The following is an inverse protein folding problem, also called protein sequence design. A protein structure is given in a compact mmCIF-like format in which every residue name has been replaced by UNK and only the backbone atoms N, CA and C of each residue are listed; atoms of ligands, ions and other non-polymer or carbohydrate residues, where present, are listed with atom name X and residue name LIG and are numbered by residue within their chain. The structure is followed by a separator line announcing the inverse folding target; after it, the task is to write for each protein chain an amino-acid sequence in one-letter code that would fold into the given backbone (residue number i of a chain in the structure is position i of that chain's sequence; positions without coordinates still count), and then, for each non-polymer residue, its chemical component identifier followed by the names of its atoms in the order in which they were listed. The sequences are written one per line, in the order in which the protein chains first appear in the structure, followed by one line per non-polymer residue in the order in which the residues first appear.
data_IF_851900492807
#
_entry.id   IF_851900492807
#
_cell.length_a   1.000
_cell.length_b   1.000
_cell.length_c   1.000
_cell.angle_alpha   90.00
_cell.angle_beta   90.00
_cell.angle_gamma   90.00
#
_symmetry.space_group_name_H-M   'P 1'
#
loop_
_entity.id
_entity.type
_entity.pdbx_description
1 polymer ?
#
# COMPACT_ATOMS: atom_id res chain seq x y z
N UNK A 1 16.46 12.24 4.08
CA UNK A 1 17.08 12.08 2.96
C UNK A 1 16.22 12.16 1.73
N UNK A 2 14.80 13.27 2.09
CA UNK A 2 14.26 13.27 0.74
C UNK A 2 14.52 14.68 -0.02
N UNK A 3 15.49 15.34 0.11
CA UNK A 3 15.78 17.02 -0.49
C UNK A 3 16.94 16.30 -1.48
N UNK A 4 17.65 15.73 -0.85
CA UNK A 4 18.94 14.68 -1.69
C UNK A 4 18.56 14.17 -2.99
N UNK A 5 17.48 13.40 -2.19
CA UNK A 5 16.86 12.19 -3.40
C UNK A 5 16.30 13.17 -4.29
N UNK A 6 15.33 14.21 -4.19
CA UNK A 6 15.33 15.28 -5.25
C UNK A 6 16.03 15.87 -5.66
N UNK A 7 16.92 16.22 -5.62
CA UNK A 7 17.99 17.25 -6.58
C UNK A 7 18.73 15.87 -6.95
N UNK A 8 18.85 14.61 -6.81
CA UNK A 8 20.00 14.32 -7.86
C UNK A 8 18.86 13.69 -9.13
N UNK A 9 17.85 13.92 -8.79
CA UNK A 9 16.52 13.73 -9.85
C UNK A 9 16.37 14.65 -10.35
N UNK A 10 16.38 15.87 -10.17
CA UNK A 10 16.24 17.36 -10.83
C UNK A 10 17.76 17.44 -11.96
N UNK A 11 18.37 17.19 -11.26
CA UNK A 11 19.97 17.48 -12.01
C UNK A 11 19.70 16.28 -13.02
N UNK A 12 19.39 15.14 -12.65
CA UNK A 12 19.46 14.18 -13.84
C UNK A 12 19.18 14.72 -14.97
N UNK A 13 18.05 14.83 -14.54
CA UNK A 13 16.51 14.87 -15.73
C UNK A 13 17.39 16.71 -16.24
N UNK A 14 17.74 17.94 -15.90
CA UNK A 14 18.33 18.68 -16.75
C UNK A 14 19.52 18.39 -17.09
N UNK A 15 21.06 17.50 -16.66
CA UNK A 15 21.61 17.64 -17.13
C UNK A 15 22.02 16.63 -17.73
N UNK A 16 21.34 15.46 -18.20
CA UNK A 16 21.26 14.66 -19.31
C UNK A 16 20.77 15.14 -20.75
N UNK A 17 19.80 15.79 -20.24
CA UNK A 17 19.55 16.84 -22.09
C UNK A 17 20.57 17.65 -21.89
N UNK A 18 20.95 18.71 -21.22
CA UNK A 18 21.69 19.69 -21.59
C UNK A 18 23.08 19.20 -21.96
N UNK A 19 23.99 17.77 -21.67
CA UNK A 19 24.79 17.31 -21.96
C UNK A 19 24.50 16.93 -23.53
N UNK A 20 22.99 16.20 -23.77
CA UNK A 20 22.99 15.77 -25.23
C UNK A 20 22.82 17.12 -26.18
N UNK A 21 22.53 18.21 -25.22
CA UNK A 21 22.09 19.13 -26.32
C UNK A 21 23.74 20.16 -26.50
N UNK A 22 24.17 19.96 -25.90
CA UNK A 22 25.83 20.78 -25.39
C UNK A 22 26.77 19.31 -26.67
N UNK A 23 26.70 18.10 -26.65
CA UNK A 23 26.76 17.09 -27.54
C UNK A 23 26.62 17.56 -29.33
N UNK A 24 25.35 17.65 -29.21
CA UNK A 24 24.40 18.14 -30.11
C UNK A 24 25.10 19.65 -30.82
N UNK A 25 25.32 20.93 -30.28
CA UNK A 25 25.82 21.96 -30.38
C UNK A 25 27.12 21.60 -30.91
N UNK A 26 27.73 20.89 -29.87
CA UNK A 26 29.46 20.69 -30.60
C UNK A 26 29.58 20.28 -31.78
N UNK A 27 28.76 19.72 -32.20
CA UNK A 27 28.07 18.95 -33.79
C UNK A 27 28.13 19.56 -34.17
N UNK A 28 27.25 20.23 -34.10
CA UNK A 28 26.69 21.82 -35.20
C UNK A 28 27.76 22.81 -35.65
N UNK A 29 28.64 23.03 -34.83
CA UNK A 29 29.56 23.89 -35.38
C UNK A 29 30.96 23.65 -35.62
N UNK A 30 31.60 22.60 -35.98
CA UNK A 30 31.87 22.05 -37.30
C UNK A 30 33.92 22.64 -36.42
N UNK A 31 34.45 22.10 -35.30
CA UNK A 31 35.88 22.45 -35.11
C UNK A 31 36.39 21.59 -36.25
N UNK A 32 36.82 22.59 -37.03
CA UNK A 32 38.23 21.63 -37.92
C UNK A 32 39.39 21.67 -37.20
N UNK A 33 39.79 20.48 -37.49
CA UNK A 33 41.07 19.80 -37.00
C UNK A 33 40.82 18.82 -35.83
N UNK A 34 41.28 17.42 -35.88
CA UNK A 34 41.29 16.21 -35.19
C UNK A 34 39.98 15.44 -35.49
N UNK A 35 39.92 15.48 -36.50
CA UNK A 35 38.22 14.84 -37.44
C UNK A 35 38.20 13.13 -37.07
N UNK A 36 39.05 12.70 -37.21
CA UNK A 36 38.69 10.91 -36.59
C UNK A 36 38.46 10.72 -35.09
N UNK A 37 39.61 11.53 -34.30
CA UNK A 37 39.80 10.87 -33.01
C UNK A 37 38.71 11.43 -32.30
N UNK A 38 38.25 12.88 -32.22
CA UNK A 38 37.07 13.39 -31.90
C UNK A 38 35.63 12.58 -32.51
N UNK A 39 35.77 12.22 -33.81
CA UNK A 39 34.48 11.43 -34.23
C UNK A 39 34.09 10.29 -33.30
N UNK A 40 35.27 9.44 -33.18
CA UNK A 40 35.68 8.13 -32.32
C UNK A 40 34.79 8.18 -30.69
N UNK A 41 35.76 9.64 -30.09
CA UNK A 41 35.27 9.92 -28.81
C UNK A 41 33.64 10.01 -28.67
N UNK A 42 33.22 10.71 -29.59
CA UNK A 42 31.85 11.06 -29.98
C UNK A 42 31.01 10.00 -30.09
N UNK A 43 31.16 8.94 -30.84
CA UNK A 43 30.61 7.71 -30.95
C UNK A 43 30.55 6.82 -29.53
N UNK A 44 31.64 6.33 -29.59
CA UNK A 44 31.89 6.34 -27.63
C UNK A 44 30.82 6.72 -26.69
N UNK A 45 30.98 8.43 -26.64
CA UNK A 45 29.67 8.92 -25.49
C UNK A 45 28.43 8.09 -26.19
N UNK A 46 28.08 8.41 -27.09
CA UNK A 46 26.77 8.46 -27.69
C UNK A 46 26.18 6.67 -27.33
N UNK A 47 27.40 5.87 -27.64
CA UNK A 47 27.34 4.56 -27.30
C UNK A 47 27.11 4.44 -25.69
N UNK A 48 27.77 5.19 -24.93
CA UNK A 48 27.41 4.96 -23.60
C UNK A 48 26.32 6.02 -23.38
N UNK A 49 25.45 7.00 -23.32
CA UNK A 49 24.88 7.74 -23.14
C UNK A 49 23.27 7.04 -23.32
N UNK A 50 23.19 6.79 -24.57
CA UNK A 50 22.20 6.13 -24.69
C UNK A 50 21.22 4.97 -24.25
N UNK A 51 22.36 3.88 -24.34
CA UNK A 51 21.77 2.57 -22.95
C UNK A 51 21.35 3.31 -21.56
N UNK A 52 22.58 4.15 -21.03
CA UNK A 52 22.23 4.57 -19.96
C UNK A 52 21.04 5.44 -19.31
N UNK A 53 20.66 6.45 -20.68
CA UNK A 53 19.83 7.24 -19.76
C UNK A 53 18.41 6.48 -19.55
N UNK A 54 18.19 5.35 -20.70
CA UNK A 54 16.63 4.62 -20.06
C UNK A 54 16.23 4.21 -18.78
N UNK A 55 17.54 3.47 -18.56
CA UNK A 55 17.40 3.00 -16.89
C UNK A 55 17.55 3.84 -16.20
N UNK A 56 18.22 4.76 -16.43
CA UNK A 56 18.33 6.05 -15.50
C UNK A 56 16.90 6.98 -15.33
N UNK A 57 16.14 7.27 -16.49
CA UNK A 57 14.92 7.91 -16.58
C UNK A 57 13.85 6.88 -15.14
N UNK A 58 14.15 5.18 -15.90
CA UNK A 58 12.87 4.41 -15.16
C UNK A 58 13.39 4.58 -13.52
N UNK A 59 14.34 4.54 -13.06
CA UNK A 59 14.98 4.37 -11.74
C UNK A 59 14.07 6.08 -11.49
N UNK A 60 14.71 6.85 -12.22
CA UNK A 60 13.93 7.90 -11.21
C UNK A 60 12.66 8.70 -11.54
N UNK A 61 12.23 8.39 -12.08
CA UNK A 61 10.94 8.08 -12.28
C UNK A 61 10.20 6.87 -11.01
N UNK A 62 11.10 6.00 -10.38
CA UNK A 62 10.81 5.39 -9.42
C UNK A 62 10.39 5.87 -8.06
N UNK A 63 11.96 6.25 -8.08
CA UNK A 63 12.37 7.29 -6.89
C UNK A 63 10.97 8.35 -6.90
N UNK A 64 10.86 9.26 -8.05
CA UNK A 64 10.06 10.69 -7.58
C UNK A 64 8.86 9.84 -6.94
N UNK A 65 8.21 8.61 -7.60
CA UNK A 65 6.88 8.05 -6.88
C UNK A 65 7.43 7.99 -5.50
N UNK A 66 8.32 6.98 -4.73
CA UNK A 66 8.61 6.98 -3.77
C UNK A 66 8.90 8.35 -2.90
N UNK A 67 9.09 8.70 -3.11
CA UNK A 67 9.11 10.21 -2.59
C UNK A 67 7.92 11.15 -1.48
N UNK A 68 6.52 10.51 -2.34
CA UNK A 68 5.27 10.53 -1.75
C UNK A 68 5.26 9.42 -1.15
N UNK A 69 5.51 8.29 -0.90
CA UNK A 69 5.00 7.14 0.39
C UNK A 69 4.66 7.68 1.42
N UNK A 70 5.83 8.27 1.63
CA UNK A 70 6.13 8.19 3.57
C UNK A 70 5.14 9.30 3.75
N UNK A 71 4.92 10.84 3.33
CA UNK A 71 3.63 11.15 3.85
C UNK A 71 2.08 10.68 3.44
N UNK A 72 1.50 10.03 2.06
CA UNK A 72 0.87 8.99 2.03
C UNK A 72 0.46 8.15 2.74
N UNK A 73 1.73 7.41 3.45
CA UNK A 73 1.09 6.59 4.69
C UNK A 73 1.31 7.12 6.08
N UNK A 74 2.27 7.85 6.23
CA UNK A 74 1.70 8.85 7.26
C UNK A 74 0.18 9.07 8.09
N UNK A 75 -0.31 9.99 6.90
CA UNK A 75 -1.94 9.85 6.66
C UNK A 75 -2.75 9.21 6.68
N UNK A 76 -2.76 7.98 6.04
CA UNK A 76 -3.51 6.95 5.88
C UNK A 76 -3.08 5.38 6.40
N UNK A 77 -2.15 5.29 7.28
CA UNK A 77 -2.11 3.96 7.98
C UNK A 77 -2.54 4.06 9.16
N UNK A 78 -2.90 5.05 9.86
CA UNK A 78 -3.46 5.44 11.42
C UNK A 78 -4.86 5.09 11.61
N UNK A 79 -5.65 3.72 12.11
CA UNK A 79 -6.72 3.31 12.39
C UNK A 79 -7.16 4.42 12.80
N UNK A 80 -8.85 4.65 12.98
CA UNK A 80 -9.58 5.45 13.53
C UNK A 80 -10.77 4.38 14.42
N UNK A 81 -10.32 4.75 15.85
CA UNK A 81 -11.68 3.93 16.65
C UNK A 81 -12.73 4.96 16.74
N UNK A 82 -13.81 4.39 17.06
CA UNK A 82 -14.90 5.35 17.23
C UNK A 82 -16.06 4.63 18.38
N UNK A 83 -15.02 3.92 19.34
CA UNK A 83 -15.44 3.19 20.40
C UNK A 83 -14.70 3.49 21.73
N UNK A 84 -15.28 4.01 22.16
CA UNK A 84 -14.50 4.39 24.18
C UNK A 84 -14.54 2.98 24.92
N UNK A 85 -15.02 2.20 24.90
CA UNK A 85 -15.66 1.24 25.76
C UNK A 85 -15.19 0.08 25.35
N UNK A 86 -15.49 -1.21 25.92
CA UNK A 86 -15.21 -2.43 25.86
C UNK A 86 -16.28 -2.73 24.78
N UNK A 87 -16.07 -3.56 24.41
CA UNK A 87 -17.30 -4.60 23.19
C UNK A 87 -17.55 -5.79 24.14
N UNK A 88 -18.16 -6.33 24.17
CA UNK A 88 -18.72 -7.41 24.71
C UNK A 88 -18.91 -8.65 22.95
N UNK A 89 -18.38 -9.15 22.01
CA UNK A 89 -19.06 -10.04 20.94
C UNK A 89 -18.87 -11.13 21.37
N UNK A 90 -19.52 -12.11 20.84
CA UNK A 90 -19.38 -13.44 20.82
C UNK A 90 -19.35 -14.15 19.79
N UNK A 91 -19.39 -13.36 18.23
CA UNK A 91 -18.86 -13.17 17.18
C UNK A 91 -18.46 -12.65 16.10
N UNK A 92 -17.68 -12.92 15.00
CA UNK A 92 -17.43 -11.87 14.17
C UNK A 92 -17.28 -12.55 12.60
N UNK A 93 -18.17 -11.91 11.86
CA UNK A 93 -18.29 -12.33 10.42
C UNK A 93 -17.63 -11.14 9.31
N UNK A 94 -16.39 -12.13 8.66
CA UNK A 94 -15.18 -11.21 8.20
C UNK A 94 -15.86 -11.36 6.62
N UNK A 95 -15.56 -10.15 5.80
CA UNK A 95 -16.48 -10.48 4.31
C UNK A 95 -15.53 -9.24 3.68
N UNK A 96 -15.21 -10.14 2.46
CA UNK A 96 -13.75 -9.47 1.69
C UNK A 96 -14.62 -9.82 0.18
N UNK A 97 -14.01 -8.15 -0.80
CA UNK A 97 -14.17 -8.39 -1.95
C UNK A 97 -13.32 -9.27 -2.80
N UNK A 98 -12.42 -9.54 -1.99
CA UNK A 98 -11.11 -10.62 -2.59
C UNK A 98 -11.87 -12.26 -2.34
N UNK A 99 -12.77 -12.15 -1.47
CA UNK A 99 -13.23 -14.06 -1.25
C UNK A 99 -14.57 -13.80 -2.28
N UNK A 100 -13.87 -15.04 -3.11
CA UNK A 100 -14.67 -15.54 -4.07
C UNK A 100 -15.15 -16.73 -3.32
N UNK A 101 -16.86 -17.03 -4.14
CA UNK A 101 -17.22 -18.17 -3.93
C UNK A 101 -16.78 -19.42 -4.55
N UNK A 102 -16.18 -20.63 -4.06
CA UNK A 102 -15.24 -21.93 -4.30
C UNK A 102 -14.17 -21.85 -4.79
N UNK A 103 -13.82 -20.38 -4.17
CA UNK A 103 -12.21 -20.62 -3.72
C UNK A 103 -11.80 -20.20 -2.17
N UNK A 104 -10.44 -20.60 -2.05
CA UNK A 104 -9.65 -20.52 -0.52
C UNK A 104 -9.94 -18.82 -0.20
N UNK A 105 -10.11 -18.90 0.71
CA UNK A 105 -10.18 -17.44 1.67
C UNK A 105 -8.78 -16.80 1.16
N UNK A 106 -8.96 -15.50 1.55
CA UNK A 106 -7.75 -14.88 1.65
C UNK A 106 -6.70 -15.08 2.90
N UNK A 107 -5.33 -15.21 2.27
CA UNK A 107 -4.58 -16.16 3.55
C UNK A 107 -4.33 -15.41 5.06
N UNK A 108 -4.50 -13.46 4.58
CA UNK A 108 -4.96 -12.74 6.14
C UNK A 108 -5.82 -13.11 6.70
N UNK A 109 -7.24 -13.42 6.25
CA UNK A 109 -8.17 -13.39 6.36
C UNK A 109 -7.89 -15.22 7.87
N UNK A 110 -7.80 -16.18 7.38
CA UNK A 110 -7.31 -17.18 8.11
C UNK A 110 -6.06 -16.90 9.30
N UNK A 111 -5.68 -16.37 9.48
CA UNK A 111 -4.68 -15.71 10.20
C UNK A 111 -5.16 -15.18 10.94
N UNK A 112 -6.30 -14.44 11.09
CA UNK A 112 -7.34 -13.51 11.77
C UNK A 112 -8.02 -14.54 12.60
N UNK A 113 -8.51 -15.98 12.28
CA UNK A 113 -9.37 -16.25 12.51
C UNK A 113 -8.60 -16.95 13.63
N UNK A 114 -7.72 -17.69 12.99
CA UNK A 114 -6.26 -18.48 13.81
C UNK A 114 -6.07 -17.51 15.43
N UNK A 115 -6.11 -16.58 15.16
CA UNK A 115 -5.78 -15.83 16.37
C UNK A 115 -6.59 -15.51 17.00
N UNK A 116 -7.52 -14.59 16.22
CA UNK A 116 -8.83 -14.36 17.11
C UNK A 116 -9.27 -15.35 17.91
N UNK A 117 -9.64 -16.67 17.71
CA UNK A 117 -10.42 -18.03 18.20
C UNK A 117 -9.51 -18.44 18.87
N UNK A 118 -8.51 -17.96 19.39
CA UNK A 118 -7.13 -19.01 20.29
C UNK A 118 -8.01 -19.07 21.19
N UNK A 119 -7.57 -20.11 22.05
CA UNK A 119 -8.34 -20.47 23.17
C UNK A 119 -8.72 -19.24 24.51
N UNK A 120 -7.86 -17.85 24.71
CA UNK A 120 -7.78 -16.87 25.20
C UNK A 120 -8.53 -15.86 24.77
N UNK A 121 -8.61 -15.96 23.14
CA UNK A 121 -9.33 -14.91 21.97
C UNK A 121 -10.77 -14.26 22.87
N UNK A 122 -10.60 -13.26 22.25
CA UNK A 122 -12.56 -12.39 22.77
C UNK A 122 -13.49 -12.63 22.05
N UNK A 123 -13.20 -14.15 21.08
CA UNK A 123 -14.61 -13.95 19.78
C UNK A 123 -14.24 -15.72 19.97
N UNK A 124 -15.95 -16.25 20.72
CA UNK A 124 -16.29 -17.91 20.37
C UNK A 124 -15.95 -18.38 18.67
N UNK A 125 -17.09 -17.28 17.87
CA UNK A 125 -17.23 -17.51 16.40
C UNK A 125 -16.56 -17.02 15.70
N UNK A 126 -15.78 -17.43 14.58
CA UNK A 126 -15.57 -15.99 13.57
C UNK A 126 -15.70 -17.11 12.33
N UNK A 127 -16.50 -16.38 11.07
CA UNK A 127 -17.03 -16.90 10.02
C UNK A 127 -16.45 -16.24 8.89
N UNK A 128 -15.67 -16.56 7.73
CA UNK A 128 -15.68 -16.38 6.40
C UNK A 128 -16.77 -16.19 5.66
N UNK A 129 -17.29 -14.70 5.32
CA UNK A 129 -18.05 -15.03 3.93
C UNK A 129 -17.81 -14.62 2.66
N UNK A 130 -18.06 -15.32 1.77
CA UNK A 130 -17.82 -15.61 0.36
C UNK A 130 -18.90 -14.16 -0.71
N UNK A 131 -19.97 -13.92 0.27
CA UNK A 131 -21.05 -13.10 -0.48
C UNK A 131 -20.38 -11.55 0.00
N UNK A 132 -20.71 -10.60 -0.43
CA UNK A 132 -20.40 -9.59 -0.12
C UNK A 132 -22.25 -8.93 0.09
N UNK A 133 -23.27 -9.49 -0.49
CA UNK A 133 -25.07 -9.86 -0.39
C UNK A 133 -25.20 -10.44 0.68
N UNK A 134 -24.42 -11.11 1.54
CA UNK A 134 -25.06 -11.84 2.41
C UNK A 134 -25.44 -11.27 3.53
N UNK A 135 -26.98 -10.64 3.30
CA UNK A 135 -27.65 -10.22 4.86
C UNK A 135 -28.12 -11.54 5.91
N UNK A 136 -27.82 -12.86 5.59
CA UNK A 136 -28.33 -14.00 6.44
C UNK A 136 -27.51 -14.05 7.22
N UNK A 137 -26.07 -14.10 6.89
CA UNK A 137 -24.96 -14.86 7.74
C UNK A 137 -25.05 -14.01 9.07
N UNK A 138 -25.64 -13.24 9.79
CA UNK A 138 -25.21 -12.84 11.11
C UNK A 138 -26.81 -12.81 11.45
N UNK A 139 -26.23 -14.05 12.11
CA UNK A 139 -27.81 -14.88 13.11
C UNK A 139 -27.33 -14.18 14.14
N UNK A 140 -27.72 -13.39 15.44
CA UNK A 140 -26.91 -13.19 16.45
C UNK A 140 -27.18 -14.36 17.07
N UNK A 141 -26.42 -15.13 17.60
CA UNK A 141 -26.66 -16.13 19.21
C UNK A 141 -27.35 -15.23 20.11
N UNK A 142 -28.16 -15.96 20.74
CA UNK A 142 -29.33 -15.34 21.41
C UNK A 142 -29.21 -14.61 22.63
N UNK A 143 -27.74 -14.38 22.46
CA UNK A 143 -27.18 -13.41 23.98
C UNK A 143 -25.81 -12.29 23.64
N UNK A 144 -25.44 -12.54 22.43
CA UNK A 144 -24.27 -11.63 22.47
C UNK A 144 -24.04 -10.97 20.86
N UNK A 145 -23.30 -10.11 21.25
CA UNK A 145 -23.29 -8.67 20.06
C UNK A 145 -22.14 -9.37 18.69
N UNK A 146 -22.85 -9.39 17.64
CA UNK A 146 -22.33 -9.60 16.35
C UNK A 146 -21.57 -9.07 15.68
N UNK A 147 -20.23 -8.96 15.08
CA UNK A 147 -19.17 -8.14 14.78
C UNK A 147 -19.00 -8.29 13.41
N UNK A 148 -19.15 -7.59 12.24
CA UNK A 148 -18.94 -7.48 10.72
C UNK A 148 -17.69 -6.85 10.61
N UNK A 149 -16.26 -7.31 9.56
CA UNK A 149 -15.29 -6.94 9.39
C UNK A 149 -15.57 -7.01 7.69
N UNK A 150 -15.47 -5.46 7.62
CA UNK A 150 -16.36 -5.28 5.87
C UNK A 150 -14.45 -4.94 5.45
N UNK A 151 -14.00 -5.66 4.21
CA UNK A 151 -12.85 -5.35 3.87
C UNK A 151 -13.14 -5.12 2.12
N UNK A 152 -12.79 -4.05 1.63
CA UNK A 152 -12.39 -3.68 0.38
C UNK A 152 -11.64 -3.21 -0.44
N UNK A 153 -11.05 -3.50 -1.88
CA UNK A 153 -10.12 -2.72 -2.08
C UNK A 153 -10.92 -1.59 -3.03
N UNK A 154 -9.91 -0.10 -2.79
CA UNK A 154 -10.54 0.79 -3.33
C UNK A 154 -9.01 1.58 -4.11
N UNK A 155 -9.72 1.95 -5.60
CA UNK A 155 -8.55 2.71 -6.15
C UNK A 155 -8.78 4.07 -5.50
N UNK A 156 -7.94 4.42 -4.99
CA UNK A 156 -7.54 5.88 -4.36
C UNK A 156 -6.64 7.21 -4.93
N UNK A 157 -6.04 7.19 -6.28
CA UNK A 157 -5.36 8.10 -7.05
C UNK A 157 -4.38 6.87 -8.28
N UNK A 158 -4.62 7.64 -9.30
CA UNK A 158 -3.96 6.64 -10.44
C UNK A 158 -3.51 7.81 -11.19
N UNK A 159 -2.42 8.28 -11.42
CA UNK A 159 -1.58 8.84 -12.54
C UNK A 159 -0.15 8.11 -13.55
N UNK A 160 0.18 9.29 -14.41
CA UNK A 160 1.27 8.74 -15.15
C UNK A 160 2.39 7.99 -14.34
N UNK A 161 2.39 8.37 -12.43
CA UNK A 161 3.92 8.25 -12.15
C UNK A 161 3.64 6.98 -11.07
N UNK A 162 2.44 6.61 -10.55
CA UNK A 162 1.71 5.95 -9.60
C UNK A 162 0.29 5.61 -9.35
N UNK A 163 0.31 4.61 -8.98
CA UNK A 163 -1.17 3.96 -8.41
C UNK A 163 -1.09 3.71 -7.22
N UNK A 164 -2.38 4.25 -6.63
CA UNK A 164 -2.52 3.90 -5.20
C UNK A 164 -3.95 3.11 -4.91
N UNK A 165 -4.04 2.07 -4.68
CA UNK A 165 -4.71 0.92 -4.39
C UNK A 165 -4.87 1.17 -2.24
N UNK A 166 -6.23 0.51 -1.93
CA UNK A 166 -6.12 0.59 -0.46
C UNK A 166 -7.55 -0.07 0.06
N UNK A 167 -7.08 -1.26 0.59
CA UNK A 167 -7.68 -1.93 0.81
C UNK A 167 -8.30 -1.30 2.55
N UNK A 168 -9.65 -1.13 2.24
CA UNK A 168 -10.59 -0.42 3.38
C UNK A 168 -11.16 -1.55 4.53
N UNK A 169 -10.37 -1.64 5.61
CA UNK A 169 -11.29 -2.31 6.61
C UNK A 169 -11.98 -1.60 7.45
N UNK A 170 -13.28 -1.85 7.39
CA UNK A 170 -14.18 -1.77 8.61
C UNK A 170 -14.89 -2.01 9.27
N UNK A 171 -14.85 -2.25 10.33
CA UNK A 171 -15.15 -2.95 11.52
C UNK A 171 -16.45 -2.12 12.06
N UNK A 172 -18.30 -3.04 12.22
CA UNK A 172 -19.00 -2.40 12.40
C UNK A 172 -19.93 -3.39 13.16
N UNK A 173 -20.55 -3.04 14.09
CA UNK A 173 -21.80 -3.56 15.06
C UNK A 173 -22.95 -4.35 13.98
N UNK A 174 -22.91 -5.70 13.98
CA UNK A 174 -23.77 -6.12 12.62
C UNK A 174 -25.77 -6.15 13.42
N UNK A 175 -25.90 -5.75 14.33
CA UNK A 175 -27.11 -5.45 14.99
C UNK A 175 -27.83 -4.18 14.23
N UNK A 176 -26.83 -2.90 14.50
CA UNK A 176 -27.00 -1.73 14.55
C UNK A 176 -26.38 -0.86 13.10
N UNK A 177 -25.79 -1.61 12.52
CA UNK A 177 -24.55 -1.40 11.04
C UNK A 177 -23.84 0.09 11.71
N UNK A 178 -23.79 0.24 12.77
CA UNK A 178 -22.61 1.62 13.28
C UNK A 178 -21.47 0.92 12.95
N UNK A 179 -20.52 1.69 12.33
CA UNK A 179 -18.94 1.81 12.38
C UNK A 179 -18.36 1.96 13.60
N UNK A 180 -17.37 0.73 13.90
CA UNK A 180 -16.39 0.66 15.84
C UNK A 180 -15.48 1.23 15.03
N UNK A 181 -15.18 0.69 14.14
CA UNK A 181 -13.25 1.46 13.58
C UNK A 181 -13.52 1.26 11.93
N UNK A 182 -12.34 2.41 11.75
CA UNK A 182 -11.90 1.90 10.13
C UNK A 182 -10.28 1.86 10.18
N UNK A 183 -9.92 1.48 9.35
CA UNK A 183 -8.28 1.28 8.72
C UNK A 183 -8.40 1.35 7.78
N UNK A 184 -7.16 1.21 7.42
CA UNK A 184 -6.58 0.88 5.39
C UNK A 184 -5.19 0.44 5.20
N UNK A 185 -5.15 -0.28 4.82
CA UNK A 185 -3.61 -0.69 3.96
C UNK A 185 -3.61 -0.14 2.64
N UNK A 186 -2.69 0.64 2.22
CA UNK A 186 -2.19 1.27 1.13
C UNK A 186 -1.38 0.37 0.40
N UNK A 187 -1.71 0.10 -1.37
CA UNK A 187 -0.55 -0.15 -1.87
C UNK A 187 -0.13 0.70 -3.06
N UNK A 188 0.94 0.67 -3.23
CA UNK A 188 1.36 2.24 -3.71
C UNK A 188 2.23 1.53 -5.05
N UNK A 189 1.74 1.47 -6.65
CA UNK A 189 2.50 0.82 -7.38
C UNK A 189 3.65 2.06 -8.05
N UNK A 190 4.70 2.21 -8.02
CA UNK A 190 5.31 3.19 -8.43
C UNK A 190 6.66 2.50 -9.54
N UNK A 191 6.38 2.80 -10.77
CA UNK A 191 6.99 1.85 -11.66
C UNK A 191 7.31 0.72 -11.85
N UNK A 192 8.51 -0.52 -11.36
CA UNK A 192 8.84 -1.38 -10.84
C UNK A 192 8.59 -1.90 -9.92
N UNK A 193 8.13 -0.92 -8.66
CA UNK A 193 8.46 -1.40 -7.38
C UNK A 193 7.11 -1.43 -7.23
N UNK A 194 6.56 -2.12 -6.41
CA UNK A 194 5.57 -1.87 -4.91
C UNK A 194 5.75 -1.82 -3.40
N UNK A 195 4.74 -1.20 -3.20
CA UNK A 195 5.05 -0.28 -1.90
C UNK A 195 3.90 -0.83 -0.78
N UNK A 196 4.06 -1.08 0.48
CA UNK A 196 2.61 -1.05 0.90
C UNK A 196 2.73 -0.47 2.32
N UNK A 197 1.90 -0.15 3.00
CA UNK A 197 1.77 0.52 4.41
C UNK A 197 0.11 0.28 5.04
N UNK A 198 0.10 0.35 6.47
CA UNK A 198 -0.95 0.20 6.88
C UNK A 198 -1.31 -0.26 8.34
N UNK A 199 -2.32 -0.74 8.58
CA UNK A 199 -2.68 -1.20 10.01
C UNK A 199 -1.94 -2.96 9.94
N UNK A 200 -1.83 -3.44 9.24
CA UNK A 200 -1.01 -4.80 8.39
C UNK A 200 0.17 -4.85 8.23
N UNK A 201 0.90 -3.89 7.75
CA UNK A 201 2.58 -3.16 7.12
C UNK A 201 3.49 -2.23 8.41
N UNK A 202 2.45 -1.95 9.07
CA UNK A 202 3.15 -0.32 10.08
C UNK A 202 3.03 1.17 9.18
N UNK A 203 3.35 1.59 9.37
CA UNK A 203 3.27 3.30 9.31
C UNK A 203 4.61 3.70 8.21
N UNK A 204 5.28 2.78 8.42
CA UNK A 204 6.53 2.90 7.14
C UNK A 204 6.30 2.21 6.03
N UNK A 205 7.02 3.12 4.78
CA UNK A 205 6.43 2.05 3.67
C UNK A 205 6.85 0.89 3.66
N UNK A 206 6.98 0.00 3.16
CA UNK A 206 7.90 -1.43 2.82
C UNK A 206 7.12 -1.86 1.68
N UNK A 207 8.73 -2.22 0.97
CA UNK A 207 8.61 -2.90 -0.32
C UNK A 207 7.85 -4.41 -0.47
N UNK A 208 7.65 -4.93 -1.20
CA UNK A 208 7.11 -6.03 -1.74
C UNK A 208 5.27 -6.13 -2.44
N UNK A 209 5.26 -7.17 -2.68
CA UNK A 209 4.10 -7.94 -3.77
C UNK A 209 2.98 -8.66 -3.33
N UNK A 210 3.80 -9.58 -1.62
CA UNK A 210 2.86 -10.45 -1.30
C UNK A 210 2.05 -9.97 -0.60
N UNK A 211 0.64 -10.29 -0.10
CA UNK A 211 0.03 -9.49 1.24
C UNK A 211 0.59 -9.93 2.42
N UNK A 212 0.64 -8.57 3.30
CA UNK A 212 1.38 -9.08 4.23
C UNK A 212 0.65 -10.17 5.60
N UNK A 213 1.30 -10.58 6.56
CA UNK A 213 0.46 -11.55 7.31
C UNK A 213 -0.82 -10.89 7.96
N UNK A 214 -1.83 -11.86 8.54
CA UNK A 214 -3.45 -10.94 8.94
C UNK A 214 -2.67 -10.84 10.30
N UNK A 215 -2.15 -10.61 10.77
CA UNK A 215 -1.27 -10.50 12.48
C UNK A 215 -1.85 -8.86 12.82
N UNK A 216 -1.83 -8.02 11.99
CA UNK A 216 -2.31 -6.18 12.12
C UNK A 216 -3.50 -6.05 12.29
N UNK A 217 -4.28 -7.18 10.99
CA UNK A 217 -5.58 -7.22 10.77
C UNK A 217 -6.54 -7.43 12.24
N UNK A 218 -5.88 -8.88 13.36
CA UNK A 218 -6.56 -9.25 14.24
C UNK A 218 -5.96 -8.36 15.21
N UNK A 219 -4.94 -7.50 15.28
CA UNK A 219 -4.98 -6.75 16.36
C UNK A 219 -5.72 -5.53 16.07
N UNK A 220 -5.91 -5.11 14.94
CA UNK A 220 -6.65 -3.87 15.06
C UNK A 220 -8.27 -4.53 15.28
N UNK A 221 -9.05 -5.39 15.50
CA UNK A 221 -10.03 -6.08 15.65
C UNK A 221 -10.24 -6.13 17.15
N UNK A 222 -8.84 -6.81 18.15
CA UNK A 222 -8.87 -6.96 19.41
C UNK A 222 -9.05 -5.50 19.97
N UNK A 223 -8.06 -4.17 19.58
CA UNK A 223 -7.98 -2.84 19.65
C UNK A 223 -9.44 -2.50 19.48
N UNK A 224 -10.36 -2.65 18.66
CA UNK A 224 -11.73 -2.06 18.70
C UNK A 224 -12.33 -2.93 19.54
N UNK A 225 -12.01 -4.08 19.72
CA UNK A 225 -13.34 -4.79 20.86
C UNK A 225 -12.68 -4.21 22.45
N UNK A 226 -11.63 -3.74 22.50
CA UNK A 226 -11.12 -3.29 24.21
C UNK A 226 -11.29 -1.79 24.20
N UNK A 227 -11.63 -1.32 22.97
CA UNK A 227 -12.50 0.61 23.02
C UNK A 227 -10.52 1.08 22.98
N UNK A 228 -10.88 2.65 23.78
CA UNK A 228 -9.88 3.66 23.66
C UNK A 228 -9.37 3.72 24.88
N UNK A 229 -10.41 3.58 25.78
CA UNK A 229 -9.87 3.85 27.32
C UNK A 229 -8.75 2.66 27.73
N UNK A 230 -7.56 2.10 27.65
CA UNK A 230 -6.84 2.17 28.54
C UNK A 230 -7.25 2.95 29.68
N UNK A 231 -7.58 2.37 31.31
CA UNK A 231 -7.60 2.65 32.53
C UNK A 231 -5.77 3.35 32.37
N UNK A 232 -5.53 4.38 33.25
CA UNK A 232 -4.29 5.49 33.55
C UNK A 232 -4.44 4.70 34.99
#
# INVERSE_FOLDING_TARGET
MSDLALGVVVFTFIAVPASLLLLALADGIGLEGEGQRKRWIRVCLWALTLPTSIPLGIAAWGWAGAAHLEPLCQAYASPEFRNERPIFASSLVIKSDQSQAGKAPPAWATVVVEQLQAPRGPLGEIRISSQSSDRSVITPSSSGHALGLQVRRLLHHENLWFRVEMDRFRLYDANDRVTLALADELWIDAGRARYHCGIVSGRNPKTGSGYPAGDGVARFVERAIAGTTRRR
#
